data_IF_115218510119
#
_entry.id   IF_115218510119
#
_cell.length_a   1.000
_cell.length_b   1.000
_cell.length_c   1.000
_cell.angle_alpha   90.00
_cell.angle_beta   90.00
_cell.angle_gamma   90.00
#
_symmetry.space_group_name_H-M   'P 1'
#
loop_
_entity.id
_entity.type
_entity.pdbx_description
1 polymer ?
#
# COMPACT_ATOMS: atom_id res chain seq x y z
N UNK A 1 5.34 -5.37 -1.73
CA UNK A 1 4.36 -6.76 -1.13
C UNK A 1 3.26 -6.21 -1.70
N UNK A 2 2.04 -5.37 -1.48
CA UNK A 2 0.70 -5.83 -1.81
C UNK A 2 0.48 -5.60 -3.64
N UNK A 3 1.27 -5.40 -4.73
CA UNK A 3 1.53 -5.44 -5.90
C UNK A 3 2.05 -6.72 -6.19
N UNK A 4 2.40 -7.43 -5.64
CA UNK A 4 3.17 -9.10 -5.90
C UNK A 4 1.78 -10.07 -5.25
N UNK A 5 1.57 -9.63 -4.60
CA UNK A 5 0.15 -10.37 -3.75
C UNK A 5 -1.10 -10.04 -5.03
N UNK A 6 -1.67 -9.44 -5.61
CA UNK A 6 -2.38 -8.81 -6.24
C UNK A 6 -2.43 -9.53 -7.64
N UNK A 7 -1.05 -9.48 -7.85
CA UNK A 7 -0.68 -10.12 -9.23
C UNK A 7 -0.53 -11.53 -8.75
N UNK A 8 -0.82 -11.98 -8.02
CA UNK A 8 -0.78 -13.61 -7.37
C UNK A 8 -1.93 -13.92 -7.37
N UNK A 9 -2.81 -13.39 -7.02
CA UNK A 9 -4.25 -13.11 -6.91
C UNK A 9 -5.51 -13.03 -8.21
N UNK A 10 -4.76 -12.53 -8.95
CA UNK A 10 -5.05 -12.09 -10.07
C UNK A 10 -4.58 -13.80 -11.05
N UNK A 11 -3.81 -14.32 -10.76
CA UNK A 11 -3.43 -15.64 -11.51
C UNK A 11 -4.07 -16.68 -11.27
N UNK A 12 -4.30 -16.83 -9.68
CA UNK A 12 -4.81 -17.79 -9.27
C UNK A 12 -6.49 -17.49 -9.67
N UNK A 13 -6.71 -16.66 -9.57
CA UNK A 13 -8.27 -16.24 -10.08
C UNK A 13 -8.69 -16.62 -11.44
N UNK A 14 -7.21 -16.55 -12.67
CA UNK A 14 -7.23 -16.84 -13.87
C UNK A 14 -7.43 -18.45 -13.94
N UNK A 15 -6.32 -19.06 -13.46
CA UNK A 15 -6.55 -20.58 -13.22
C UNK A 15 -7.45 -20.86 -12.82
N UNK A 16 -8.45 -20.62 -11.76
CA UNK A 16 -9.77 -21.42 -11.57
C UNK A 16 -10.60 -20.87 -12.69
N UNK A 17 -10.36 -20.13 -13.31
CA UNK A 17 -11.16 -19.75 -14.58
C UNK A 17 -10.62 -20.79 -15.79
N UNK A 18 -9.53 -21.13 -16.11
CA UNK A 18 -8.98 -22.01 -16.60
C UNK A 18 -9.53 -23.11 -16.27
N UNK A 19 -9.08 -23.90 -15.32
CA UNK A 19 -9.77 -25.25 -14.76
C UNK A 19 -11.00 -25.44 -14.97
N UNK A 20 -11.82 -24.25 -14.88
CA UNK A 20 -13.48 -24.34 -15.24
C UNK A 20 -13.02 -24.86 -16.60
N UNK A 21 -12.74 -24.45 -17.63
CA UNK A 21 -12.82 -24.02 -19.06
C UNK A 21 -12.55 -25.72 -19.54
N UNK A 22 -11.32 -25.94 -18.69
CA UNK A 22 -10.70 -27.67 -18.90
C UNK A 22 -11.91 -28.69 -18.38
N UNK A 23 -12.61 -28.22 -17.51
CA UNK A 23 -13.23 -28.84 -17.10
C UNK A 23 -14.62 -29.14 -17.81
N UNK A 24 -14.90 -28.26 -18.45
CA UNK A 24 -15.95 -28.27 -19.61
C UNK A 24 -15.61 -29.15 -21.07
N UNK A 25 -14.15 -28.73 -21.21
CA UNK A 25 -13.98 -29.23 -22.44
C UNK A 25 -13.92 -30.59 -22.30
N UNK A 26 -13.56 -31.67 -20.53
CA UNK A 26 -13.40 -32.55 -20.56
C UNK A 26 -14.94 -33.47 -20.61
N UNK A 27 -15.77 -32.65 -19.69
CA UNK A 27 -17.46 -33.50 -20.24
C UNK A 27 -18.14 -32.94 -21.28
N UNK A 28 -17.31 -32.56 -22.69
CA UNK A 28 -17.58 -32.41 -23.85
C UNK A 28 -17.10 -33.11 -24.62
N UNK A 29 -16.01 -34.19 -24.23
CA UNK A 29 -15.30 -35.18 -24.70
C UNK A 29 -16.18 -36.23 -24.37
N UNK A 30 -16.44 -36.21 -22.85
CA UNK A 30 -17.30 -37.15 -22.19
C UNK A 30 -18.69 -37.17 -22.06
N UNK A 31 -19.50 -37.37 -23.26
CA UNK A 31 -20.83 -37.25 -23.32
C UNK A 31 -21.72 -37.95 -21.90
N UNK A 32 -21.22 -38.89 -21.37
CA UNK A 32 -21.73 -39.56 -19.84
C UNK A 32 -22.13 -38.87 -19.13
N UNK A 33 -21.23 -37.89 -18.67
CA UNK A 33 -21.05 -36.78 -17.12
C UNK A 33 -21.91 -35.55 -17.33
N UNK A 34 -22.63 -35.37 -18.38
CA UNK A 34 -23.51 -34.71 -18.61
C UNK A 34 -24.96 -34.23 -17.97
N UNK A 35 -24.34 -34.10 -16.47
CA UNK A 35 -25.35 -33.74 -15.30
C UNK A 35 -25.57 -32.24 -15.12
N UNK A 36 -26.32 -32.21 -15.18
CA UNK A 36 -27.06 -30.65 -14.97
C UNK A 36 -26.59 -30.01 -13.33
N UNK A 37 -26.42 -30.97 -12.56
CA UNK A 37 -26.60 -30.44 -11.25
C UNK A 37 -24.36 -29.98 -10.84
N UNK A 38 -23.47 -31.22 -11.94
CA UNK A 38 -22.22 -31.42 -11.66
C UNK A 38 -21.55 -29.65 -12.32
N UNK A 39 -22.36 -29.39 -13.30
CA UNK A 39 -22.24 -27.85 -14.73
C UNK A 39 -22.25 -26.56 -13.38
N UNK A 40 -23.47 -26.86 -12.44
CA UNK A 40 -23.98 -25.62 -11.43
C UNK A 40 -22.69 -26.00 -10.49
N UNK A 41 -22.20 -27.26 -10.05
CA UNK A 41 -21.30 -27.12 -9.13
C UNK A 41 -19.51 -26.20 -9.44
N UNK A 42 -19.07 -26.54 -10.80
CA UNK A 42 -18.36 -26.01 -11.76
C UNK A 42 -18.25 -24.67 -11.25
N UNK A 43 -19.96 -24.28 -11.78
CA UNK A 43 -19.49 -22.93 -12.04
C UNK A 43 -19.51 -22.01 -10.78
N UNK A 44 -20.16 -22.55 -9.60
CA UNK A 44 -20.50 -22.46 -8.15
C UNK A 44 -18.58 -21.98 -7.94
N UNK A 45 -18.38 -23.17 -8.18
CA UNK A 45 -16.76 -23.27 -7.34
C UNK A 45 -15.48 -22.50 -7.76
N UNK A 46 -15.53 -22.80 -9.26
CA UNK A 46 -14.65 -21.97 -10.16
C UNK A 46 -14.69 -20.56 -10.63
N UNK A 47 -16.04 -20.50 -10.90
CA UNK A 47 -16.37 -19.05 -11.87
C UNK A 47 -16.40 -18.02 -10.56
N UNK A 48 -17.52 -18.24 -9.65
CA UNK A 48 -17.70 -16.99 -8.84
C UNK A 48 -16.28 -17.04 -7.85
N UNK A 49 -15.30 -18.19 -7.39
CA UNK A 49 -14.42 -17.57 -6.74
C UNK A 49 -13.27 -16.65 -7.56
N UNK A 50 -13.25 -17.57 -8.98
CA UNK A 50 -12.23 -17.55 -9.94
C UNK A 50 -12.45 -15.32 -10.65
N UNK A 51 -13.72 -15.28 -10.29
CA UNK A 51 -14.30 -13.68 -10.45
C UNK A 51 -13.69 -12.73 -9.82
N UNK A 52 -13.88 -13.51 -8.42
CA UNK A 52 -13.73 -12.21 -7.44
C UNK A 52 -12.46 -12.11 -7.03
N UNK A 53 -11.56 -13.16 -7.40
CA UNK A 53 -10.08 -13.29 -7.33
C UNK A 53 -9.35 -12.43 -8.08
N UNK A 54 -9.66 -12.61 -8.82
CA UNK A 54 -8.72 -11.69 -10.45
C UNK A 54 -9.76 -10.28 -10.59
N UNK A 55 -11.08 -10.56 -9.98
CA UNK A 55 -11.38 -8.32 -9.82
C UNK A 55 -10.67 -7.91 -8.18
N UNK A 56 -10.55 -8.88 -7.39
CA UNK A 56 -9.54 -8.36 -6.19
C UNK A 56 -8.16 -7.83 -6.69
N UNK A 57 -7.43 -9.00 -6.59
CA UNK A 57 -5.98 -8.87 -7.64
C UNK A 57 -5.93 -7.56 -8.25
N UNK A 58 -6.54 -7.43 -9.57
CA UNK A 58 -6.84 -6.47 -10.37
C UNK A 58 -6.82 -5.33 -9.68
N UNK A 59 -7.82 -4.89 -8.99
CA UNK A 59 -7.59 -3.69 -8.20
C UNK A 59 -6.97 -3.31 -7.11
N UNK A 60 -6.51 -4.28 -6.16
CA UNK A 60 -5.09 -4.35 -5.10
C UNK A 60 -3.83 -4.35 -6.60
N UNK A 61 -3.31 -4.62 -7.21
CA UNK A 61 -2.03 -4.00 -8.61
C UNK A 61 -2.17 -2.91 -8.73
N UNK A 62 -3.37 -2.75 -9.34
CA UNK A 62 -4.11 -0.90 -9.58
C UNK A 62 -3.47 0.58 -8.57
N UNK A 63 -4.50 0.36 -7.54
CA UNK A 63 -3.89 0.29 -6.18
C UNK A 63 -2.13 1.01 -5.90
N UNK A 64 -1.76 -0.76 -6.09
CA UNK A 64 -0.35 0.05 -5.64
C UNK A 64 0.44 0.45 -6.79
N UNK A 65 0.02 0.43 -7.87
CA UNK A 65 0.68 1.21 -9.02
C UNK A 65 0.63 2.23 -8.71
N UNK A 66 -0.81 3.01 -8.34
CA UNK A 66 -1.18 4.30 -8.62
C UNK A 66 -0.19 4.94 -7.18
N UNK A 67 -0.33 4.11 -5.84
CA UNK A 67 0.28 4.43 -4.90
C UNK A 67 1.74 4.91 -5.22
N UNK A 68 2.75 3.88 -5.96
CA UNK A 68 4.10 4.03 -6.31
C UNK A 68 4.40 5.51 -7.23
N UNK A 69 3.12 5.94 -8.19
CA UNK A 69 3.75 6.84 -9.04
C UNK A 69 3.17 7.44 -8.27
N UNK A 70 2.65 7.84 -7.06
CA UNK A 70 2.50 9.71 -6.27
C UNK A 70 3.47 9.25 -5.34
N UNK A 71 4.51 8.23 -5.17
CA UNK A 71 5.76 8.06 -4.29
C UNK A 71 6.75 8.64 -5.27
N UNK A 72 6.78 8.47 -6.57
CA UNK A 72 7.81 8.86 -7.35
C UNK A 72 7.56 10.57 -7.78
N UNK A 73 6.57 10.84 -7.73
CA UNK A 73 6.00 12.11 -7.78
C UNK A 73 6.71 13.66 -6.07
N UNK A 74 7.16 12.49 -5.25
CA UNK A 74 7.40 13.00 -3.87
C UNK A 74 6.37 13.27 -3.22
N UNK A 75 4.85 12.94 -3.54
CA UNK A 75 4.23 13.07 -2.68
C UNK A 75 3.45 11.70 -1.71
N UNK A 76 3.18 11.95 -0.26
CA UNK A 76 3.72 10.89 0.68
C UNK A 76 1.68 10.75 0.81
N UNK A 77 1.60 9.17 0.52
CA UNK A 77 0.33 9.36 0.73
C UNK A 77 -0.47 8.65 2.16
N UNK A 78 -1.77 9.12 2.22
CA UNK A 78 -2.06 8.74 3.55
C UNK A 78 -1.98 7.37 4.01
N UNK A 79 -1.73 6.79 5.23
CA UNK A 79 -1.30 5.36 5.88
C UNK A 79 -2.65 5.69 6.11
N UNK A 80 -2.96 4.15 5.84
CA UNK A 80 -4.08 3.69 5.13
C UNK A 80 -4.27 2.19 6.68
N UNK A 81 -3.12 2.14 7.72
CA UNK A 81 -3.13 1.24 8.62
C UNK A 81 -4.24 0.92 9.14
N UNK A 82 -4.37 1.65 9.91
CA UNK A 82 -6.30 2.20 10.96
C UNK A 82 -7.10 1.95 10.16
N UNK A 83 -7.11 2.31 9.28
CA UNK A 83 -8.49 1.92 8.36
C UNK A 83 -8.33 0.59 8.13
N UNK A 84 -7.39 -0.14 7.61
CA UNK A 84 -7.39 -1.12 7.14
C UNK A 84 -7.66 -2.42 8.32
N UNK A 85 -7.16 -2.26 9.62
CA UNK A 85 -7.52 -2.60 11.18
C UNK A 85 -9.19 -2.03 11.24
N UNK A 86 -9.67 -1.07 11.28
CA UNK A 86 -11.18 -1.19 11.19
C UNK A 86 -11.96 -1.90 10.53
N UNK A 87 -11.37 -1.80 9.22
CA UNK A 87 -12.22 -3.19 7.97
C UNK A 87 -12.00 -4.14 8.25
N UNK A 88 -11.19 -4.77 8.94
CA UNK A 88 -10.50 -6.06 9.52
C UNK A 88 -11.35 -6.60 10.75
N UNK A 89 -11.23 -5.63 11.71
CA UNK A 89 -12.02 -5.94 12.85
C UNK A 89 -13.63 -6.02 12.94
N UNK A 90 -14.41 -4.52 11.83
CA UNK A 90 -15.74 -5.03 11.46
C UNK A 90 -15.96 -6.51 10.60
N UNK A 91 -15.15 -6.23 9.53
CA UNK A 91 -15.46 -7.76 8.95
C UNK A 91 -15.18 -9.02 9.96
N UNK A 92 -14.25 -8.86 10.37
CA UNK A 92 -14.22 -10.11 11.29
C UNK A 92 -15.33 -10.47 12.27
N UNK A 93 -16.04 -9.04 12.86
CA UNK A 93 -17.43 -9.68 13.55
C UNK A 93 -18.16 -10.32 12.77
N UNK A 94 -18.56 -9.16 11.72
CA UNK A 94 -19.43 -9.42 10.69
C UNK A 94 -19.04 -11.34 10.39
N UNK A 95 -17.93 -11.55 9.87
CA UNK A 95 -17.91 -13.37 9.66
C UNK A 95 -17.83 -14.01 10.85
N UNK A 96 -17.99 -13.51 12.32
CA UNK A 96 -18.43 -14.60 13.33
C UNK A 96 -19.87 -14.91 13.06
N UNK A 97 -20.79 -13.56 13.25
CA UNK A 97 -22.07 -13.82 12.87
C UNK A 97 -22.67 -15.11 11.47
N UNK A 98 -22.00 -14.55 10.68
CA UNK A 98 -22.01 -15.42 9.39
C UNK A 98 -21.92 -17.09 9.92
N UNK A 99 -21.03 -17.05 10.81
CA UNK A 99 -20.87 -18.56 11.18
C UNK A 99 -21.88 -18.67 12.32
N UNK A 100 -21.90 -17.99 13.16
CA UNK A 100 -23.36 -18.72 13.80
C UNK A 100 -24.23 -18.57 13.08
N UNK A 101 -25.28 -17.57 12.28
CA UNK A 101 -26.24 -17.81 11.46
C UNK A 101 -26.10 -18.72 10.39
N UNK A 102 -24.93 -19.48 9.98
CA UNK A 102 -24.89 -20.26 9.11
C UNK A 102 -25.21 -21.84 9.66
N UNK A 103 -24.48 -21.61 11.10
CA UNK A 103 -24.84 -23.06 12.23
C UNK A 103 -26.37 -22.97 12.61
N UNK A 104 -27.16 -22.02 12.48
CA UNK A 104 -28.62 -22.46 13.08
C UNK A 104 -29.06 -22.42 11.67
N UNK A 105 -29.31 -21.92 10.37
CA UNK A 105 -29.27 -22.20 9.25
C UNK A 105 -29.65 -23.90 8.99
N UNK A 106 -28.38 -24.81 9.74
CA UNK A 106 -27.92 -26.28 9.62
C UNK A 106 -28.96 -26.54 10.19
N UNK A 107 -29.13 -26.36 11.46
CA UNK A 107 -29.52 -26.93 12.65
C UNK A 107 -31.07 -26.73 12.73
N UNK A 108 -31.70 -26.64 11.55
CA UNK A 108 -33.04 -25.86 11.48
C UNK A 108 -34.01 -27.03 12.41
N UNK A 109 -34.25 -26.81 13.67
CA UNK A 109 -34.95 -27.86 14.21
C UNK A 109 -36.13 -26.84 15.22
N UNK A 110 -36.18 -25.71 15.20
CA UNK A 110 -36.81 -24.66 16.42
C UNK A 110 -37.12 -23.21 16.04
N UNK A 111 -37.88 -22.98 16.01
CA UNK A 111 -37.89 -22.18 15.24
C UNK A 111 -38.39 -20.56 16.02
N UNK A 112 -38.86 -20.41 17.53
CA UNK A 112 -38.81 -19.62 18.09
C UNK A 112 -37.44 -19.29 18.84
N UNK A 113 -37.16 -19.67 19.78
CA UNK A 113 -36.27 -19.40 20.35
C UNK A 113 -34.58 -18.87 20.01
N UNK A 114 -34.33 -19.38 18.56
CA UNK A 114 -33.47 -19.25 17.82
C UNK A 114 -33.68 -18.16 17.02
N UNK A 115 -34.54 -17.03 17.02
CA UNK A 115 -34.60 -16.13 16.27
C UNK A 115 -34.22 -14.56 16.96
N UNK A 116 -34.39 -15.19 18.53
CA UNK A 116 -34.29 -13.84 19.18
C UNK A 116 -32.84 -14.32 19.66
N UNK A 117 -32.25 -15.69 19.96
CA UNK A 117 -30.75 -15.48 20.28
C UNK A 117 -29.67 -14.59 18.75
N UNK A 118 -30.21 -15.02 17.57
CA UNK A 118 -29.72 -14.67 15.96
C UNK A 118 -30.22 -12.91 16.42
N UNK A 119 -31.62 -12.75 16.61
CA UNK A 119 -31.34 -10.89 16.75
C UNK A 119 -30.53 -10.38 17.77
N UNK A 120 -29.70 -10.72 18.91
CA UNK A 120 -29.03 -10.89 19.92
C UNK A 120 -27.62 -10.82 19.49
N UNK A 121 -27.49 -12.00 18.61
CA UNK A 121 -26.13 -11.95 17.93
C UNK A 121 -25.69 -10.64 16.97
N UNK A 122 -27.00 -10.61 16.51
CA UNK A 122 -27.10 -9.30 14.86
C UNK A 122 -26.50 -7.99 15.36
N UNK A 123 -27.29 -7.92 16.81
CA UNK A 123 -27.06 -6.66 17.70
C UNK A 123 -25.59 -6.14 18.10
N UNK A 124 -25.67 -7.49 18.88
CA UNK A 124 -24.10 -7.37 19.39
C UNK A 124 -22.54 -7.32 18.42
N UNK A 125 -22.26 -8.19 17.52
CA UNK A 125 -21.48 -8.73 16.30
C UNK A 125 -22.34 -8.22 15.23
N UNK A 126 -23.00 -8.25 14.54
CA UNK A 126 -23.54 -7.77 13.27
C UNK A 126 -23.21 -6.34 13.06
N UNK A 127 -24.56 -5.71 14.02
CA UNK A 127 -24.12 -3.90 13.96
C UNK A 127 -23.40 -3.35 14.63
N UNK A 128 -22.06 -3.44 15.24
CA UNK A 128 -20.84 -3.10 15.55
C UNK A 128 -20.04 -3.55 14.53
N UNK A 129 -20.13 -4.30 13.95
CA UNK A 129 -19.48 -4.88 12.68
C UNK A 129 -19.65 -4.24 11.19
N UNK A 130 -20.92 -3.96 11.15
CA UNK A 130 -21.09 -2.80 10.22
C UNK A 130 -20.71 -1.18 9.86
N UNK A 131 -21.23 -0.52 11.99
CA UNK A 131 -20.57 0.55 12.06
C UNK A 131 -19.01 0.75 12.21
N UNK A 132 -18.48 -0.17 12.25
CA UNK A 132 -16.96 0.23 12.03
C UNK A 132 -16.44 -0.05 10.76
N UNK A 133 -17.00 -1.01 9.68
CA UNK A 133 -16.86 -1.05 8.90
C UNK A 133 -16.95 0.12 7.82
N UNK A 134 -17.99 1.31 8.35
CA UNK A 134 -18.86 1.99 8.05
C UNK A 134 -18.21 3.46 8.21
N UNK A 135 -17.40 4.05 9.30
CA UNK A 135 -16.89 4.15 9.94
C UNK A 135 -15.35 4.57 9.46
N UNK A 136 -14.40 3.14 8.97
CA UNK A 136 -13.44 2.88 8.35
C UNK A 136 -13.83 3.36 6.39
N UNK A 137 -14.98 3.29 6.25
CA UNK A 137 -15.16 3.88 4.56
C UNK A 137 -15.06 5.35 4.28
N UNK A 138 -16.25 5.86 6.04
CA UNK A 138 -16.06 7.70 6.06
C UNK A 138 -14.37 7.97 5.93
N UNK A 139 -13.93 7.10 6.75
CA UNK A 139 -12.09 7.81 7.35
C UNK A 139 -11.57 7.99 5.51
N UNK A 140 -11.39 6.78 5.31
CA UNK A 140 -10.71 6.53 3.78
C UNK A 140 -11.16 7.75 3.11
N UNK A 141 -12.94 8.06 2.61
CA UNK A 141 -13.04 9.36 1.74
C UNK A 141 -12.50 10.64 2.57
N UNK A 142 -12.41 10.75 3.39
CA UNK A 142 -12.25 11.94 4.19
C UNK A 142 -10.16 12.31 4.20
N UNK A 143 -9.91 10.98 4.28
CA UNK A 143 -8.46 10.95 4.51
C UNK A 143 -7.75 11.15 2.55
N UNK A 144 -8.94 10.82 1.73
CA UNK A 144 -8.72 11.04 0.36
C UNK A 144 -8.62 12.47 -0.36
N UNK A 145 -10.04 13.07 0.53
CA UNK A 145 -10.32 14.30 0.14
C UNK A 145 -9.49 15.52 0.61
N UNK A 146 -8.63 14.77 2.07
CA UNK A 146 -7.79 15.93 2.33
C UNK A 146 -6.28 15.98 1.73
N UNK A 147 -5.88 14.43 1.41
CA UNK A 147 -4.95 14.64 0.53
C UNK A 147 -4.90 15.18 -1.00
N UNK A 148 -6.02 14.65 -1.33
CA UNK A 148 -6.61 15.49 -3.24
C UNK A 148 -6.40 17.10 -2.78
N UNK A 149 -7.30 17.99 -1.74
CA UNK A 149 -7.27 19.40 -1.54
C UNK A 149 -6.03 19.84 -1.17
N UNK A 150 -4.86 18.83 -0.67
CA UNK A 150 -3.62 19.67 -0.24
C UNK A 150 -2.53 19.71 -1.32
N UNK A 151 -3.16 18.24 -2.46
CA UNK A 151 -2.56 18.19 -3.80
C UNK A 151 -3.32 18.33 -4.95
N UNK A 152 -4.21 19.62 -5.11
CA UNK A 152 -5.13 19.80 -5.80
C UNK A 152 -4.18 20.01 -7.11
N UNK A 153 -3.00 20.97 -7.37
CA UNK A 153 -2.17 21.25 -8.81
C UNK A 153 -2.15 19.80 -9.46
N UNK A 154 -1.75 18.96 -8.80
CA UNK A 154 -1.65 17.67 -9.54
C UNK A 154 -2.23 17.11 -10.13
N UNK A 155 -3.65 17.17 -9.32
CA UNK A 155 -5.13 16.60 -9.69
C UNK A 155 -5.63 17.36 -10.78
N UNK A 156 -5.72 18.92 -10.58
CA UNK A 156 -6.11 19.97 -11.65
C UNK A 156 -5.71 19.77 -13.37
N UNK A 157 -4.49 19.41 -12.95
CA UNK A 157 -3.57 19.13 -14.67
C UNK A 157 -3.81 18.19 -15.17
N UNK A 158 -4.95 18.84 -16.10
CA UNK A 158 -5.09 17.75 -17.32
C UNK A 158 -3.99 16.47 -17.77
N UNK A 159 -4.71 15.53 -18.04
CA UNK A 159 -3.80 14.07 -18.02
C UNK A 159 -2.47 14.24 -19.02
N UNK A 160 -1.23 14.25 -18.71
CA UNK A 160 -0.29 14.61 -19.36
C UNK A 160 0.15 13.42 -19.35
N UNK A 161 0.08 13.11 -20.98
CA UNK A 161 0.72 11.92 -21.55
C UNK A 161 1.79 11.45 -20.53
N UNK A 162 1.87 9.94 -19.92
CA UNK A 162 2.42 9.42 -19.28
C UNK A 162 3.81 9.38 -20.05
N UNK A 163 5.12 9.48 -19.55
CA UNK A 163 6.32 8.76 -20.29
C UNK A 163 6.07 7.54 -20.30
N UNK A 164 6.06 6.60 -21.21
CA UNK A 164 5.58 5.07 -21.27
C UNK A 164 6.98 4.60 -20.77
N UNK A 165 8.30 5.34 -20.04
CA UNK A 165 9.44 5.13 -20.30
C UNK A 165 9.83 4.79 -17.96
N UNK A 166 9.87 3.89 -17.92
CA UNK A 166 10.73 3.82 -16.65
C UNK A 166 12.27 3.78 -16.97
N UNK A 167 12.84 5.29 -16.82
CA UNK A 167 14.47 5.12 -16.63
C UNK A 167 14.67 4.14 -15.59
N UNK A 168 15.80 3.39 -16.60
CA UNK A 168 16.22 2.28 -15.54
C UNK A 168 17.70 3.30 -15.16
N UNK A 169 17.99 3.72 -14.15
CA UNK A 169 19.34 4.50 -13.60
C UNK A 169 20.01 4.68 -14.07
N UNK A 170 20.55 3.71 -15.31
CA UNK A 170 21.72 3.93 -15.94
C UNK A 170 21.92 5.03 -17.12
N UNK A 171 20.29 5.71 -17.49
CA UNK A 171 20.24 6.78 -18.24
C UNK A 171 20.45 7.90 -18.14
N UNK A 172 20.41 8.35 -16.97
CA UNK A 172 20.59 9.85 -16.40
C UNK A 172 22.12 10.14 -15.92
N UNK A 173 23.11 9.09 -16.21
CA UNK A 173 24.17 9.14 -16.59
C UNK A 173 24.72 10.15 -17.75
N UNK A 174 24.08 9.89 -18.89
CA UNK A 174 24.87 9.88 -19.95
C UNK A 174 24.52 11.64 -20.96
N UNK A 175 23.54 12.81 -20.18
CA UNK A 175 23.23 13.50 -20.49
C UNK A 175 23.48 14.38 -19.90
N UNK A 176 24.24 14.99 -18.88
CA UNK A 176 24.73 16.67 -18.50
C UNK A 176 25.68 17.44 -18.94
N UNK A 177 25.46 18.40 -20.22
CA UNK A 177 26.45 19.20 -21.01
C UNK A 177 27.55 19.54 -20.10
N UNK A 178 28.57 19.53 -20.17
CA UNK A 178 29.68 20.46 -19.61
C UNK A 178 29.56 21.31 -18.79
N UNK A 179 30.26 21.27 -17.36
CA UNK A 179 31.16 22.52 -16.36
C UNK A 179 31.61 23.15 -16.81
N UNK A 180 31.48 24.53 -16.64
CA UNK A 180 32.34 25.70 -17.06
C UNK A 180 33.28 25.70 -15.82
N UNK A 181 34.28 24.48 -15.24
CA UNK A 181 34.68 24.81 -14.26
C UNK A 181 36.27 24.51 -14.16
N UNK A 182 36.80 24.37 -15.90
CA UNK A 182 38.33 24.23 -16.24
C UNK A 182 38.96 25.01 -16.44
N UNK A 183 38.25 26.32 -16.00
CA UNK A 183 39.97 27.59 -15.84
C UNK A 183 40.42 27.41 -14.45
N UNK A 184 40.05 26.65 -13.52
CA UNK A 184 40.70 26.65 -12.13
C UNK A 184 41.78 25.64 -12.09
N UNK A 185 41.26 24.77 -13.19
CA UNK A 185 42.87 23.19 -12.92
C UNK A 185 43.76 23.89 -13.42
N UNK A 186 44.42 24.90 -14.07
CA UNK A 186 45.14 25.24 -14.60
C UNK A 186 46.36 26.29 -14.14
N UNK A 187 45.70 26.73 -12.89
CA UNK A 187 46.82 27.71 -12.22
C UNK A 187 47.24 26.80 -10.61
N UNK A 188 46.53 25.50 -10.27
CA UNK A 188 47.27 24.47 -9.43
C UNK A 188 47.92 23.28 -9.62
N UNK A 189 48.26 23.41 -10.75
CA UNK A 189 49.47 22.20 -11.53
C UNK A 189 50.38 22.44 -11.13
N UNK A 190 51.37 23.19 -9.93
CA UNK A 190 52.40 23.74 -10.05
C UNK A 190 53.12 23.73 -8.36
N UNK A 191 52.00 22.81 -7.88
CA UNK A 191 52.88 22.60 -6.32
C UNK A 191 52.83 21.07 -5.83
N UNK A 192 53.40 19.89 -6.02
CA UNK A 192 53.62 18.59 -5.85
C UNK A 192 54.08 18.81 -4.81
N UNK A 193 52.88 18.50 -3.14
CA UNK A 193 53.75 17.64 -1.94
C UNK A 193 52.55 17.30 -1.01
N UNK A 194 52.02 16.24 -1.25
CA UNK A 194 50.97 15.66 -0.01
C UNK A 194 51.75 15.80 1.18
N UNK A 195 51.55 15.73 2.97
CA UNK A 195 50.93 14.24 3.25
C UNK A 195 49.07 15.18 3.80
N UNK A 196 48.12 14.37 3.62
CA UNK A 196 47.12 14.33 3.89
C UNK A 196 46.23 14.77 5.42
N UNK A 197 45.16 15.36 5.39
CA UNK A 197 44.65 14.99 7.00
C UNK A 197 43.09 14.73 6.45
N UNK A 198 41.65 14.18 6.90
CA UNK A 198 40.77 13.70 6.66
C UNK A 198 39.55 14.75 6.45
N UNK A 199 39.05 14.85 5.22
CA UNK A 199 38.08 15.84 5.75
C UNK A 199 36.65 15.69 6.30
N UNK A 200 36.77 16.65 7.37
CA UNK A 200 35.77 16.87 8.73
C UNK A 200 34.39 16.92 8.02
N UNK A 201 33.92 16.25 8.48
CA UNK A 201 32.14 16.44 8.10
C UNK A 201 31.25 17.05 9.18
N UNK A 202 30.20 17.96 8.99
CA UNK A 202 29.80 18.62 10.17
C UNK A 202 28.69 17.32 10.99
N UNK A 203 29.05 17.93 12.20
CA UNK A 203 28.24 16.63 12.69
C UNK A 203 27.20 16.90 14.32
N UNK A 204 26.30 15.96 14.10
CA UNK A 204 25.21 16.44 14.72
C UNK A 204 24.92 16.38 16.65
N UNK A 205 25.57 17.05 17.11
CA UNK A 205 26.37 17.14 18.48
C UNK A 205 24.48 17.31 19.51
N UNK A 206 24.31 16.65 20.63
CA UNK A 206 23.20 16.61 21.47
C UNK A 206 23.88 17.81 22.26
N UNK A 207 22.86 18.30 22.66
CA UNK A 207 22.87 20.13 23.51
C UNK A 207 22.75 19.17 24.82
N UNK A 208 24.07 19.85 25.88
CA UNK A 208 24.20 18.92 26.95
C UNK A 208 23.33 19.51 28.09
N UNK A 209 22.17 20.32 28.00
CA UNK A 209 21.79 21.22 28.88
C UNK A 209 19.91 20.80 28.76
N UNK A 210 19.53 20.61 27.38
CA UNK A 210 18.18 20.15 26.82
C UNK A 210 18.01 18.75 25.73
N UNK A 211 18.99 18.48 25.26
CA UNK A 211 19.34 17.18 24.86
C UNK A 211 18.88 17.39 23.81
N UNK A 212 18.63 18.37 22.93
CA UNK A 212 18.36 18.62 21.61
C UNK A 212 18.96 18.49 20.93
N UNK A 213 19.16 17.96 18.86
CA UNK A 213 20.47 18.03 18.84
C UNK A 213 20.67 19.67 17.82
N UNK A 214 21.67 19.58 17.41
CA UNK A 214 22.15 20.43 16.53
C UNK A 214 23.10 20.26 15.67
N UNK A 215 23.12 20.76 14.64
CA UNK A 215 24.43 20.61 13.68
C UNK A 215 25.59 21.96 13.31
N UNK A 216 26.41 21.60 13.99
CA UNK A 216 27.70 21.99 14.06
C UNK A 216 28.62 22.48 13.13
N UNK A 217 29.66 22.83 12.49
CA UNK A 217 30.00 22.90 11.37
C UNK A 217 31.68 22.96 12.47
N UNK A 218 32.51 22.05 11.75
CA UNK A 218 33.80 22.12 12.45
C UNK A 218 34.39 23.49 12.73
N UNK A 219 35.34 23.24 13.82
CA UNK A 219 35.90 24.15 14.55
C UNK A 219 34.82 25.46 15.02
N UNK A 220 33.84 25.33 14.53
CA UNK A 220 32.98 26.43 15.41
C UNK A 220 31.70 26.10 16.61
N UNK A 221 31.13 26.95 16.65
CA UNK A 221 30.83 27.11 18.51
C UNK A 221 28.83 27.66 17.78
N UNK A 222 28.28 26.98 18.13
CA UNK A 222 26.97 27.23 17.81
C UNK A 222 26.12 27.16 19.54
N UNK A 223 25.17 28.20 19.28
CA UNK A 223 24.00 28.17 20.01
C UNK A 223 22.68 27.37 19.89
N UNK A 224 22.28 26.58 21.15
CA UNK A 224 21.06 25.79 20.86
C UNK A 224 19.74 26.71 21.17
N UNK A 225 19.18 26.67 20.23
CA UNK A 225 17.84 26.70 20.05
C UNK A 225 16.76 26.83 20.64
N UNK A 226 17.10 25.66 21.41
CA UNK A 226 15.70 25.28 22.51
C UNK A 226 16.27 26.38 23.65
N UNK A 227 17.46 26.33 24.34
CA UNK A 227 18.23 26.42 25.62
C UNK A 227 19.09 27.59 25.48
N UNK A 228 19.35 28.27 24.57
CA UNK A 228 20.60 29.04 24.41
C UNK A 228 22.03 28.94 24.44
N UNK A 229 22.22 27.65 25.38
CA UNK A 229 23.53 27.16 25.43
C UNK A 229 24.27 26.59 24.13
N UNK A 230 25.68 27.25 24.69
CA UNK A 230 26.69 26.94 23.65
C UNK A 230 27.18 25.49 23.68
N UNK A 231 27.13 25.23 22.05
CA UNK A 231 27.86 23.82 21.45
C UNK A 231 28.34 23.47 21.63
N UNK A 232 30.11 23.02 21.19
CA UNK A 232 30.79 23.55 20.77
C UNK A 232 31.08 22.28 19.80
N UNK A 233 32.20 21.78 18.84
CA UNK A 233 32.13 20.96 17.94
C UNK A 233 33.45 19.88 18.44
N UNK A 234 33.06 18.98 18.93
CA UNK A 234 34.08 18.04 19.72
C UNK A 234 34.18 16.70 19.22
#
# INVERSE_FOLDING_TARGET
MRGKIGSFLKFCGGFLIFALVLSILGMLMDRSMFRKDYLMICLLVFLLPGLVLRKIGGSMKKKADEREQLRQLGLNPPSMAFQSFLRFAGGFLMFLYGIVWFGMIVNWSTQGDKFMLAALFALLFFTPGVLLWWAASGLEKRSQERFRREHLAYFEQEPVPMPSYAPTIEEIVKEAPAQPIRRAEMEAAASSTVPQTAPQLPKMIACSSCGAQTSVSPSSTSTCEYCGSTVSYR
#
